data_IF_968932790445
#
_entry.id   IF_968932790445
#
_cell.length_a   1.000
_cell.length_b   1.000
_cell.length_c   1.000
_cell.angle_alpha   90.00
_cell.angle_beta   90.00
_cell.angle_gamma   90.00
#
_symmetry.space_group_name_H-M   'P 1'
#
loop_
_entity.id
_entity.type
_entity.pdbx_description
1 polymer ?
#
# COMPACT_ATOMS: atom_id res chain seq x y z
N UNK A 1 29.16 -2.81 25.18
CA UNK A 1 28.76 -1.78 25.06
C UNK A 1 28.26 -1.05 23.25
N UNK A 2 27.19 -1.07 23.56
CA UNK A 2 26.92 -0.27 22.45
C UNK A 2 27.46 0.65 21.79
N UNK A 3 28.61 0.75 21.09
CA UNK A 3 29.32 1.90 20.68
C UNK A 3 28.37 2.63 19.09
N UNK A 4 27.82 4.25 19.41
CA UNK A 4 26.52 4.48 18.01
C UNK A 4 26.02 2.96 17.88
N UNK A 5 24.28 4.25 18.02
CA UNK A 5 22.91 3.40 17.54
C UNK A 5 22.57 2.97 15.93
N UNK A 6 23.35 1.84 15.60
CA UNK A 6 23.14 1.16 14.43
C UNK A 6 23.02 -0.05 14.68
N UNK A 7 21.61 0.21 14.68
CA UNK A 7 20.99 -1.63 14.50
C UNK A 7 21.06 -2.39 13.99
N UNK A 8 22.09 -2.77 12.69
CA UNK A 8 22.47 -3.81 12.40
C UNK A 8 24.15 -3.82 11.73
N UNK A 9 24.84 -2.98 12.97
CA UNK A 9 26.34 -3.05 12.65
C UNK A 9 27.14 -4.51 12.94
N UNK A 10 26.40 -5.23 13.61
CA UNK A 10 27.29 -6.55 13.55
C UNK A 10 26.92 -7.67 11.70
N UNK A 11 25.73 -7.24 11.31
CA UNK A 11 25.37 -7.46 10.28
C UNK A 11 26.34 -7.07 9.27
N UNK A 12 26.22 -5.54 9.34
CA UNK A 12 27.30 -4.91 8.43
C UNK A 12 28.82 -5.32 8.28
N UNK A 13 29.06 -5.47 9.54
CA UNK A 13 30.60 -6.10 9.64
C UNK A 13 31.17 -7.15 8.80
N UNK A 14 30.08 -8.09 8.98
CA UNK A 14 30.03 -9.16 8.58
C UNK A 14 30.12 -10.28 7.33
N UNK A 15 29.54 -8.65 6.51
CA UNK A 15 29.13 -9.36 5.05
C UNK A 15 30.15 -7.74 4.01
N UNK A 16 30.72 -7.40 4.84
CA UNK A 16 31.81 -5.76 4.42
C UNK A 16 32.40 -6.37 3.32
N UNK A 17 33.17 -7.28 3.35
CA UNK A 17 33.88 -8.00 2.63
C UNK A 17 32.97 -8.12 0.69
N UNK A 18 31.85 -8.64 1.03
CA UNK A 18 30.69 -9.08 0.05
C UNK A 18 29.75 -7.83 -0.80
N UNK A 19 30.10 -6.83 -0.15
CA UNK A 19 29.36 -5.46 -0.44
C UNK A 19 29.74 -4.46 -1.09
N UNK A 20 29.73 -4.00 -1.80
CA UNK A 20 30.45 -2.26 -1.96
C UNK A 20 30.13 -1.42 -0.89
N UNK A 21 30.85 -0.58 -0.22
CA UNK A 21 30.53 0.17 0.90
C UNK A 21 29.42 1.13 0.55
N UNK A 22 29.08 1.38 -0.22
CA UNK A 22 27.89 2.47 -0.43
C UNK A 22 26.81 1.64 -0.02
N UNK A 23 26.38 0.51 -0.24
CA UNK A 23 25.42 -0.72 -0.01
C UNK A 23 25.56 -0.66 1.78
N UNK A 24 25.85 -0.61 2.52
CA UNK A 24 26.33 -0.95 3.86
C UNK A 24 25.79 0.53 4.54
N UNK A 25 26.25 1.93 4.18
CA UNK A 25 26.19 2.74 4.90
C UNK A 25 24.52 3.44 4.57
N UNK A 26 23.67 2.48 3.33
CA UNK A 26 22.28 2.64 3.12
C UNK A 26 20.92 2.70 4.38
N UNK A 27 20.56 3.49 4.32
CA UNK A 27 19.32 3.81 5.23
C UNK A 27 18.52 2.65 5.08
N UNK A 28 17.72 1.94 5.98
CA UNK A 28 16.57 1.08 6.23
C UNK A 28 15.81 1.32 5.29
N UNK A 29 15.40 0.79 4.03
CA UNK A 29 14.66 0.74 3.32
C UNK A 29 12.99 -0.24 3.43
N UNK A 30 11.77 0.06 4.16
CA UNK A 30 11.00 -0.69 4.05
C UNK A 30 10.96 -1.45 2.73
N UNK A 31 9.85 -2.48 2.72
CA UNK A 31 9.40 -3.12 1.52
C UNK A 31 7.71 -2.33 1.20
N UNK A 32 7.82 -1.55 0.82
CA UNK A 32 6.37 -0.64 1.01
C UNK A 32 5.86 -1.10 -0.42
N UNK A 33 4.70 -1.66 0.07
CA UNK A 33 3.67 -2.10 -1.35
C UNK A 33 3.28 -1.03 -2.21
N UNK A 34 3.65 -0.80 -3.46
CA UNK A 34 3.36 0.47 -4.08
C UNK A 34 2.08 0.54 -4.72
N UNK A 35 1.07 0.70 -3.38
CA UNK A 35 -0.15 0.58 -3.75
C UNK A 35 -0.69 1.87 -5.15
N UNK A 36 0.06 3.42 -4.25
CA UNK A 36 0.40 4.02 -5.38
C UNK A 36 0.12 3.95 -6.69
N UNK A 37 0.90 3.06 -7.20
CA UNK A 37 1.60 3.28 -8.84
C UNK A 37 0.23 1.57 -9.16
N UNK A 38 0.00 0.72 -8.17
CA UNK A 38 -0.91 -0.53 -8.76
C UNK A 38 -2.36 0.08 -8.86
N UNK A 39 -3.14 0.64 -7.88
CA UNK A 39 -4.12 0.85 -7.92
C UNK A 39 -4.63 2.14 -9.44
N UNK A 40 -3.42 3.03 -9.55
CA UNK A 40 -3.48 3.82 -10.81
C UNK A 40 -3.42 2.79 -12.16
N UNK A 41 -2.29 1.28 -12.19
CA UNK A 41 -2.64 1.00 -13.34
C UNK A 41 -2.82 -0.73 -13.28
N UNK A 42 -1.70 -1.81 -13.18
CA UNK A 42 -2.40 -2.85 -13.22
C UNK A 42 -3.15 -3.49 -11.98
N UNK A 43 -3.70 -2.83 -11.06
CA UNK A 43 -5.16 -3.21 -10.20
C UNK A 43 -5.84 -1.91 -9.87
N UNK A 44 -6.04 -0.83 -10.90
CA UNK A 44 -6.78 0.02 -11.04
C UNK A 44 -8.71 -0.88 -11.72
N UNK A 45 -8.71 -1.90 -12.58
CA UNK A 45 -9.77 -2.52 -12.54
C UNK A 45 -9.70 -3.39 -11.29
N UNK A 46 -9.22 -3.61 -10.62
CA UNK A 46 -9.66 -4.45 -8.95
C UNK A 46 -10.41 -3.40 -8.40
N UNK A 47 -9.68 -2.02 -8.09
CA UNK A 47 -10.45 -1.06 -7.40
C UNK A 47 -11.68 -0.54 -8.13
N UNK A 48 -12.44 -0.37 -9.07
CA UNK A 48 -13.16 -0.54 -9.93
C UNK A 48 -14.58 -1.41 -9.79
N UNK A 49 -13.91 -2.45 -9.57
CA UNK A 49 -14.80 -3.90 -10.01
C UNK A 49 -15.11 -3.90 -8.24
N UNK A 50 -14.14 -3.67 -7.56
CA UNK A 50 -14.61 -3.99 -5.90
C UNK A 50 -15.23 -3.11 -5.48
N UNK A 51 -15.05 -1.76 -5.62
CA UNK A 51 -15.47 -0.22 -4.61
C UNK A 51 -16.28 0.23 -5.79
N UNK A 52 -15.99 0.66 -6.71
CA UNK A 52 -17.70 1.23 -7.74
C UNK A 52 -18.73 0.64 -8.38
N UNK A 53 -18.11 -0.60 -8.29
CA UNK A 53 -19.55 -1.73 -8.30
C UNK A 53 -21.18 -1.75 -7.90
N UNK A 54 -21.83 -1.69 -8.94
CA UNK A 54 -23.12 -1.62 -8.25
C UNK A 54 -23.40 -2.55 -6.87
N UNK A 55 -22.70 -3.47 -7.09
CA UNK A 55 -22.97 -4.44 -5.68
C UNK A 55 -21.81 -4.73 -4.80
N UNK A 56 -21.18 -3.57 -4.82
CA UNK A 56 -20.06 -3.15 -3.85
C UNK A 56 -20.94 -2.89 -2.47
N UNK A 57 -20.52 -3.67 -1.30
CA UNK A 57 -21.30 -3.94 0.04
C UNK A 57 -20.80 -2.89 0.98
N UNK A 58 -19.59 -2.15 0.65
CA UNK A 58 -18.85 -1.19 1.30
C UNK A 58 -20.08 0.23 1.13
N UNK A 59 -20.94 0.23 -0.36
CA UNK A 59 -21.69 1.17 -0.15
C UNK A 59 -23.20 1.06 0.53
N UNK A 60 -23.38 -0.15 1.22
CA UNK A 60 -24.69 -0.42 2.15
C UNK A 60 -24.30 0.48 3.72
N UNK A 61 -22.70 0.66 3.46
CA UNK A 61 -21.72 1.79 4.89
C UNK A 61 -21.87 2.66 4.66
N UNK A 62 -21.17 3.39 3.30
CA UNK A 62 -20.86 4.73 3.26
C UNK A 62 -21.20 4.92 1.59
N UNK A 63 -21.15 6.43 1.53
CA UNK A 63 -21.38 6.99 0.29
C UNK A 63 -20.63 6.51 -0.80
N UNK A 64 -21.29 5.69 -1.26
CA UNK A 64 -20.84 5.58 -2.82
C UNK A 64 -19.88 6.24 -3.57
N UNK A 65 -20.80 7.80 -3.90
CA UNK A 65 -20.39 8.72 -4.51
C UNK A 65 -18.53 9.31 -3.83
N UNK A 66 -18.73 9.09 -2.29
CA UNK A 66 -17.32 9.53 -1.99
C UNK A 66 -16.28 8.50 -2.32
N UNK A 67 -16.82 7.34 -2.09
CA UNK A 67 -15.98 6.11 -2.51
C UNK A 67 -15.06 6.30 -4.18
N UNK A 68 -16.61 6.93 -5.13
CA UNK A 68 -16.06 6.91 -6.31
C UNK A 68 -14.84 8.11 -6.46
N UNK A 69 -15.44 8.99 -5.92
CA UNK A 69 -14.59 10.54 -5.90
C UNK A 69 -13.10 10.40 -5.49
N UNK A 70 -13.16 9.32 -4.19
CA UNK A 70 -11.72 9.02 -4.23
C UNK A 70 -11.18 7.89 -4.82
N UNK A 71 -11.32 7.14 -5.71
CA UNK A 71 -10.95 6.14 -6.57
C UNK A 71 -10.80 7.34 -8.18
N UNK A 72 -11.12 7.98 -8.09
CA UNK A 72 -10.99 8.95 -9.53
C UNK A 72 -10.00 9.98 -9.32
N UNK A 73 -9.97 10.49 -8.22
CA UNK A 73 -8.89 11.72 -7.58
C UNK A 73 -7.57 10.39 -7.82
N UNK A 74 -7.68 9.19 -6.86
CA UNK A 74 -6.63 8.68 -7.04
C UNK A 74 -6.00 8.62 -8.56
N UNK A 75 -7.29 7.76 -9.43
CA UNK A 75 -6.80 7.23 -11.27
C UNK A 75 -6.41 8.55 -11.71
N UNK A 76 -6.78 9.81 -11.68
CA UNK A 76 -5.66 10.93 -11.84
C UNK A 76 -4.99 11.61 -11.19
N UNK A 77 -4.11 11.10 -10.91
CA UNK A 77 -3.14 11.47 -9.69
C UNK A 77 -3.08 12.96 -9.00
N UNK A 78 -4.72 13.31 -8.98
CA UNK A 78 -5.14 14.44 -7.86
C UNK A 78 -4.67 14.37 -6.42
N UNK A 79 -4.55 12.78 -5.98
CA UNK A 79 -4.10 12.75 -4.84
C UNK A 79 -3.73 11.43 -4.67
N UNK A 80 -2.90 10.95 -3.84
CA UNK A 80 -2.38 9.43 -3.17
C UNK A 80 -3.17 9.07 -2.50
N UNK A 81 -4.11 8.07 -3.06
CA UNK A 81 -5.23 7.26 -2.13
C UNK A 81 -4.94 6.06 -1.63
N UNK A 82 -3.42 5.63 -1.64
CA UNK A 82 -3.38 4.04 -2.29
C UNK A 82 -4.12 3.27 -0.62
N UNK A 83 -3.39 4.18 0.39
CA UNK A 83 -4.20 3.61 1.32
C UNK A 83 -4.92 3.40 1.88
N UNK A 84 -6.20 4.29 1.51
CA UNK A 84 -7.01 4.38 2.04
C UNK A 84 -7.93 3.30 1.24
N UNK A 85 -7.79 3.47 -0.38
CA UNK A 85 -8.33 2.69 -1.05
C UNK A 85 -8.08 0.95 -0.95
N UNK A 86 -6.88 0.69 -0.19
CA UNK A 86 -6.16 -0.83 0.15
C UNK A 86 -7.27 -0.94 1.51
N UNK A 87 -7.65 0.15 2.73
CA UNK A 87 -8.27 -0.50 3.80
C UNK A 87 -10.34 -0.84 3.09
N UNK A 88 -10.22 0.12 1.82
CA UNK A 88 -11.80 0.11 1.28
C UNK A 88 -11.89 -1.55 0.87
N UNK A 89 -10.74 -2.20 0.13
CA UNK A 89 -10.57 -3.12 -0.48
C UNK A 89 -10.59 -4.50 0.43
N UNK A 90 -10.06 -4.06 1.57
CA UNK A 90 -9.94 -5.12 2.69
C UNK A 90 -11.81 -5.54 3.66
N UNK A 91 -12.13 -4.19 3.68
CA UNK A 91 -13.22 -3.70 4.01
C UNK A 91 -14.31 -4.63 3.21
N UNK A 92 -14.18 -4.21 2.15
CA UNK A 92 -15.05 -5.20 0.97
C UNK A 92 -15.26 -6.41 0.88
N UNK A 93 -13.64 -7.05 0.72
CA UNK A 93 -13.25 -8.34 1.00
C UNK A 93 -14.12 -8.89 1.79
N UNK A 94 -13.96 -8.63 2.97
CA UNK A 94 -14.34 -9.07 4.44
C UNK A 94 -16.06 -8.91 4.66
N UNK A 95 -16.90 -8.26 3.97
CA UNK A 95 -18.24 -7.72 3.76
C UNK A 95 -18.86 -8.85 3.27
N UNK A 96 -18.13 -9.13 2.15
CA UNK A 96 -18.55 -10.17 0.80
C UNK A 96 -18.45 -11.65 1.64
N UNK A 97 -17.19 -11.71 2.29
CA UNK A 97 -16.85 -12.97 3.07
C UNK A 97 -17.71 -13.11 3.84
N UNK A 98 -18.38 -12.61 4.98
CA UNK A 98 -19.28 -12.58 6.21
C UNK A 98 -20.30 -12.60 5.99
N UNK A 99 -20.67 -12.34 4.48
CA UNK A 99 -22.46 -12.41 4.08
C UNK A 99 -22.68 -11.23 4.75
N UNK A 100 -22.10 -9.99 5.50
CA UNK A 100 -22.52 -8.56 5.35
C UNK A 100 -23.24 -8.03 4.55
#
# INVERSE_FOLDING_TARGET
RVRDMSLKRILKAAVADLLPEGLLERPKKGFGVPLDRWFRSDLAPLVDGMLCAPDARVASHMSSAAVRALADEHRRGAANHGHALWTLLTLETFLRREGW
#
